data_IF_304886315031
#
_entry.id   IF_304886315031
#
_cell.length_a   1.000
_cell.length_b   1.000
_cell.length_c   1.000
_cell.angle_alpha   90.00
_cell.angle_beta   90.00
_cell.angle_gamma   90.00
#
_symmetry.space_group_name_H-M   'P 1'
#
loop_
_entity.id
_entity.type
_entity.pdbx_description
1 polymer ?
#
# COMPACT_ATOMS: atom_id res chain seq x y z
N UNK A 1 -8.52 -17.08 -6.41
CA UNK A 1 -9.89 -17.50 -6.07
C UNK A 1 -10.16 -18.84 -5.05
N UNK A 2 -9.52 -19.98 -5.54
CA UNK A 2 -9.45 -21.13 -4.30
C UNK A 2 -9.52 -20.38 -2.83
N UNK A 3 -8.17 -19.46 -2.24
CA UNK A 3 -8.23 -19.10 -0.57
C UNK A 3 -8.94 -18.54 -0.20
N UNK A 4 -10.06 -17.50 -1.31
CA UNK A 4 -11.01 -16.78 -1.05
C UNK A 4 -12.51 -17.54 -0.86
N UNK A 5 -12.70 -18.49 -1.49
CA UNK A 5 -13.94 -19.77 -1.52
C UNK A 5 -13.55 -20.72 -0.12
N UNK A 6 -12.20 -21.22 0.11
CA UNK A 6 -11.84 -21.95 1.10
C UNK A 6 -11.85 -21.14 2.34
N UNK A 7 -11.26 -20.23 2.21
CA UNK A 7 -11.39 -19.11 4.11
C UNK A 7 -12.88 -18.20 3.94
N UNK A 8 -13.65 -18.61 3.14
CA UNK A 8 -15.23 -17.75 3.12
C UNK A 8 -15.34 -19.20 3.80
N UNK A 9 -15.88 -20.39 3.56
CA UNK A 9 -15.90 -21.83 4.17
C UNK A 9 -15.51 -21.74 5.48
N UNK A 10 -14.60 -21.84 5.71
CA UNK A 10 -13.56 -22.12 6.94
C UNK A 10 -14.34 -20.86 8.01
N UNK A 11 -14.71 -19.45 7.60
CA UNK A 11 -15.42 -18.72 8.24
C UNK A 11 -16.46 -18.84 9.00
N UNK A 12 -17.26 -19.52 7.72
CA UNK A 12 -18.71 -20.25 8.30
C UNK A 12 -18.78 -21.35 9.31
N UNK A 13 -17.96 -21.97 9.79
CA UNK A 13 -17.50 -23.00 10.65
C UNK A 13 -16.79 -22.70 11.83
N UNK A 14 -17.29 -23.70 12.77
CA UNK A 14 -16.38 -23.35 14.15
C UNK A 14 -15.29 -23.55 14.19
N UNK A 15 -14.30 -23.70 13.22
CA UNK A 15 -12.98 -23.51 12.55
C UNK A 15 -12.80 -22.24 12.92
N UNK A 16 -13.45 -21.58 11.58
CA UNK A 16 -13.15 -20.29 11.38
C UNK A 16 -13.43 -19.37 12.81
N UNK A 17 -14.01 -19.52 13.31
CA UNK A 17 -14.53 -18.19 14.58
C UNK A 17 -13.28 -18.74 15.61
N UNK A 18 -12.74 -20.13 15.50
CA UNK A 18 -11.46 -20.41 16.69
C UNK A 18 -10.05 -19.95 16.20
N UNK A 19 -10.26 -20.01 14.65
CA UNK A 19 -8.95 -19.19 14.20
C UNK A 19 -9.19 -18.23 14.59
N UNK A 20 -10.43 -16.99 14.56
CA UNK A 20 -10.91 -15.80 14.67
C UNK A 20 -9.98 -15.33 16.03
N UNK A 21 -10.61 -16.27 16.94
CA UNK A 21 -10.61 -15.87 18.58
C UNK A 21 -8.84 -15.98 18.56
N UNK A 22 -8.42 -17.15 18.29
CA UNK A 22 -6.93 -17.16 18.42
C UNK A 22 -6.26 -15.83 18.11
N UNK A 23 -6.17 -15.66 16.87
CA UNK A 23 -5.74 -13.94 16.21
C UNK A 23 -5.70 -13.29 16.87
N UNK A 24 -7.45 -13.17 17.88
CA UNK A 24 -7.56 -11.85 18.49
C UNK A 24 -6.60 -11.87 19.80
N UNK A 25 -6.69 -13.07 20.68
CA UNK A 25 -6.02 -13.32 21.55
C UNK A 25 -4.35 -13.18 21.10
N UNK A 26 -3.81 -13.20 19.92
CA UNK A 26 -2.33 -12.97 19.98
C UNK A 26 -2.23 -11.43 19.46
N UNK A 27 -3.19 -10.88 18.58
CA UNK A 27 -3.34 -9.41 18.26
C UNK A 27 -4.11 -8.20 19.76
N UNK A 28 -4.03 -8.63 20.92
CA UNK A 28 -5.24 -8.05 22.12
C UNK A 28 -4.14 -7.06 22.56
N UNK A 29 -2.76 -7.06 22.70
CA UNK A 29 -1.81 -6.13 23.23
C UNK A 29 -1.98 -5.26 22.62
N UNK A 30 -1.44 -5.27 20.61
CA UNK A 30 -1.77 -4.64 19.89
C UNK A 30 -3.13 -3.72 19.57
N UNK A 31 -4.08 -4.42 19.51
CA UNK A 31 -5.32 -3.90 19.19
C UNK A 31 -5.64 -2.96 20.49
N UNK A 32 -5.40 -3.25 21.68
CA UNK A 32 -5.75 -2.06 23.02
C UNK A 32 -5.16 -0.81 22.73
N UNK A 33 -4.10 -0.88 21.79
CA UNK A 33 -3.25 0.30 21.92
C UNK A 33 -3.21 0.77 20.70
N UNK A 34 -4.56 0.55 19.67
CA UNK A 34 -3.99 0.45 18.28
C UNK A 34 -3.90 1.64 17.23
N UNK A 35 -4.76 2.69 18.21
CA UNK A 35 -4.60 4.02 17.78
C UNK A 35 -3.06 4.83 18.32
N UNK A 36 -2.66 4.42 19.87
CA UNK A 36 -0.95 4.54 19.86
C UNK A 36 -0.02 4.25 18.69
N UNK A 37 -0.07 2.93 18.23
CA UNK A 37 0.98 2.38 17.65
C UNK A 37 0.81 2.83 16.25
N UNK A 38 -0.18 3.03 15.55
CA UNK A 38 -0.36 3.63 14.41
C UNK A 38 -0.03 5.15 14.19
N UNK A 39 -0.04 6.48 15.54
CA UNK A 39 0.19 7.08 15.88
C UNK A 39 1.26 7.10 15.62
N UNK A 40 2.20 6.40 16.61
CA UNK A 40 3.46 6.19 16.71
C UNK A 40 4.44 6.27 15.70
N UNK A 41 4.42 4.89 15.00
CA UNK A 41 4.30 4.59 13.50
C UNK A 41 4.32 5.52 12.26
N UNK A 42 3.23 6.58 12.10
CA UNK A 42 3.54 7.41 11.72
C UNK A 42 4.48 8.82 11.86
N UNK A 43 4.90 9.19 12.96
CA UNK A 43 5.42 10.11 13.41
C UNK A 43 6.86 9.52 13.23
N UNK A 44 7.18 8.10 13.59
CA UNK A 44 8.79 7.34 13.15
C UNK A 44 9.07 8.07 12.23
N UNK A 45 8.11 7.17 11.05
CA UNK A 45 7.53 7.46 9.45
C UNK A 45 8.34 8.45 9.36
N UNK A 46 7.49 9.51 9.41
CA UNK A 46 7.90 11.30 9.09
C UNK A 46 9.78 11.40 9.71
N UNK A 47 9.87 11.45 10.86
CA UNK A 47 11.89 11.39 11.10
C UNK A 47 12.04 10.32 10.52
N UNK A 48 12.12 9.12 9.83
CA UNK A 48 12.55 8.31 8.83
C UNK A 48 13.40 9.15 7.92
N UNK A 49 11.93 9.70 7.13
CA UNK A 49 11.94 10.20 6.13
C UNK A 49 12.51 11.41 5.84
N UNK A 50 12.67 12.59 7.21
CA UNK A 50 13.36 13.54 7.70
C UNK A 50 15.15 13.20 7.59
N UNK A 51 15.02 12.30 8.33
CA UNK A 51 16.25 11.57 8.13
C UNK A 51 17.35 11.21 7.06
N UNK A 52 16.09 10.47 6.10
CA UNK A 52 16.65 10.18 4.29
C UNK A 52 16.99 11.80 4.21
N UNK A 53 16.00 12.68 4.07
CA UNK A 53 16.55 14.06 3.48
C UNK A 53 15.76 13.87 1.83
N UNK A 54 15.85 14.96 1.33
CA UNK A 54 15.32 15.61 -0.24
C UNK A 54 14.50 14.41 -0.57
N UNK A 55 13.19 14.38 0.16
CA UNK A 55 12.20 13.22 -0.16
C UNK A 55 11.25 13.88 0.06
N UNK A 56 9.99 13.89 -0.68
CA UNK A 56 8.48 13.89 -0.13
C UNK A 56 7.75 13.20 0.70
N UNK A 57 7.47 12.14 0.21
CA UNK A 57 6.91 11.21 0.82
C UNK A 57 7.29 9.72 1.25
N UNK A 58 8.28 9.27 0.59
CA UNK A 58 9.02 7.99 0.23
C UNK A 58 10.32 8.17 0.05
N UNK A 59 11.53 7.31 -0.15
CA UNK A 59 12.58 7.82 -0.32
C UNK A 59 12.75 7.55 -1.36
N UNK A 60 11.30 7.12 -2.52
CA UNK A 60 11.60 6.94 -3.92
C UNK A 60 11.12 8.40 -5.09
N UNK A 61 10.59 9.24 -3.76
CA UNK A 61 10.08 10.66 -4.07
C UNK A 61 10.83 11.81 -4.05
N UNK A 62 11.82 11.76 -4.51
CA UNK A 62 12.99 12.49 -4.51
C UNK A 62 12.70 14.27 -4.90
N UNK A 63 13.32 15.37 -4.38
CA UNK A 63 13.39 16.34 -4.16
C UNK A 63 14.54 17.38 -3.82
N UNK A 64 14.68 18.03 -4.76
CA UNK A 64 15.73 19.11 -4.42
C UNK A 64 16.02 20.06 -2.97
N UNK A 65 14.07 20.24 -2.81
CA UNK A 65 13.64 21.01 -1.72
C UNK A 65 14.37 20.97 -0.70
N UNK A 66 15.19 21.40 0.38
CA UNK A 66 15.37 21.04 1.82
C UNK A 66 14.42 21.18 2.53
N UNK A 67 13.20 22.30 2.38
CA UNK A 67 12.33 22.68 3.06
C UNK A 67 11.65 21.60 3.54
N UNK A 68 10.97 20.70 2.31
CA UNK A 68 10.16 19.72 2.45
C UNK A 68 10.52 18.61 3.59
N UNK A 69 11.98 18.36 4.32
CA UNK A 69 12.50 17.56 5.02
C UNK A 69 11.72 18.23 6.41
N UNK A 70 12.08 19.31 6.72
CA UNK A 70 11.53 20.47 7.83
C UNK A 70 10.20 20.29 7.95
N UNK A 71 9.37 20.30 7.21
CA UNK A 71 8.02 20.24 6.97
C UNK A 71 7.18 18.95 7.47
N UNK A 72 8.23 17.61 7.44
CA UNK A 72 7.97 16.74 7.53
C UNK A 72 8.74 16.48 8.90
N UNK A 73 9.45 17.02 9.28
CA UNK A 73 9.37 16.93 10.97
C UNK A 73 8.38 17.93 11.48
N UNK A 74 7.84 19.06 11.45
CA UNK A 74 6.94 19.33 11.79
C UNK A 74 5.48 18.17 11.97
N UNK A 75 5.53 17.93 10.21
CA UNK A 75 4.13 16.66 10.81
C UNK A 75 4.06 15.83 11.73
N UNK A 76 5.38 14.98 11.94
CA UNK A 76 5.72 14.16 12.95
C UNK A 76 5.91 14.82 14.21
N UNK A 77 5.87 15.90 14.52
CA UNK A 77 5.53 16.49 15.70
C UNK A 77 3.83 16.99 15.86
N UNK A 78 3.48 17.04 14.92
CA UNK A 78 1.97 17.60 14.89
C UNK A 78 1.29 16.17 15.10
N UNK A 79 1.38 15.08 14.98
CA UNK A 79 0.67 14.17 15.14
C UNK A 79 0.60 13.50 16.70
N UNK A 80 1.33 14.34 17.42
CA UNK A 80 1.22 13.49 18.98
C UNK A 80 -0.07 14.37 19.81
N UNK A 81 -0.75 15.17 19.22
CA UNK A 81 -1.53 15.88 19.74
C UNK A 81 -2.80 15.81 18.92
N UNK A 82 -3.84 15.65 19.30
CA UNK A 82 -5.68 15.45 18.61
C UNK A 82 -5.76 16.72 18.26
N UNK A 83 -5.28 17.99 18.82
CA UNK A 83 -5.50 19.12 17.70
C UNK A 83 -4.80 19.77 16.88
N UNK A 84 -3.46 19.24 17.00
CA UNK A 84 -2.91 19.12 16.03
C UNK A 84 -2.61 18.53 14.55
N UNK A 85 -3.42 16.94 14.85
CA UNK A 85 -3.90 16.01 14.11
C UNK A 85 -4.60 16.32 12.37
N UNK A 86 -5.36 17.11 12.88
CA UNK A 86 -6.02 17.45 11.30
C UNK A 86 -4.74 18.77 10.50
N UNK A 87 -3.92 19.71 11.31
CA UNK A 87 -3.18 19.88 10.98
C UNK A 87 -1.91 19.36 10.06
N UNK A 88 -1.04 18.24 10.79
CA UNK A 88 -0.49 17.48 10.25
C UNK A 88 -0.92 16.78 8.85
N UNK A 89 -2.53 15.59 8.76
CA UNK A 89 -3.29 15.53 7.55
C UNK A 89 -3.00 16.69 6.41
N UNK A 90 -3.16 17.93 7.06
CA UNK A 90 -3.11 19.08 5.74
C UNK A 90 -1.72 18.70 4.98
N UNK A 91 -0.88 19.05 5.95
CA UNK A 91 0.68 18.77 5.41
C UNK A 91 0.93 17.47 4.66
N UNK A 92 0.32 16.66 5.03
CA UNK A 92 0.84 15.13 4.47
C UNK A 92 0.16 15.54 2.45
N UNK A 93 -0.88 15.94 2.78
CA UNK A 93 -1.84 16.35 1.85
C UNK A 93 -1.39 17.43 0.41
N UNK A 94 -0.58 18.20 1.71
CA UNK A 94 0.28 19.26 0.62
C UNK A 94 0.97 18.28 -0.22
N UNK A 95 2.35 17.51 1.07
CA UNK A 95 3.17 17.16 0.59
C UNK A 95 2.67 15.82 -0.62
N UNK A 96 1.66 15.48 -0.79
CA UNK A 96 1.29 14.57 -1.90
C UNK A 96 1.00 15.10 -2.91
N UNK A 97 0.19 16.14 -2.92
CA UNK A 97 -0.25 17.47 -4.36
C UNK A 97 1.20 17.60 -4.77
N UNK A 98 2.28 18.75 -3.81
CA UNK A 98 3.44 19.20 -4.33
C UNK A 98 3.96 18.10 -4.66
N UNK A 99 4.28 16.56 -4.64
CA UNK A 99 4.65 15.94 -5.69
C UNK A 99 4.31 15.31 -7.02
N UNK A 100 3.01 16.27 -7.15
CA UNK A 100 2.78 16.47 -8.80
C UNK A 100 3.67 17.28 -9.84
N UNK A 101 4.30 17.85 -8.93
CA UNK A 101 4.90 19.15 -9.63
C UNK A 101 6.40 18.40 -10.31
N UNK A 102 6.66 16.99 -9.61
CA UNK A 102 8.35 16.25 -10.20
C UNK A 102 7.62 14.79 -10.55
N UNK A 103 6.94 13.99 -10.38
CA UNK A 103 6.24 13.05 -10.74
C UNK A 103 4.84 12.79 -10.94
N UNK A 104 4.55 11.83 -11.99
CA UNK A 104 3.30 11.70 -12.50
C UNK A 104 2.06 11.07 -11.33
N UNK A 105 1.12 11.77 -11.50
CA UNK A 105 -0.50 10.82 -11.09
C UNK A 105 -0.70 9.80 -10.85
N UNK A 106 -0.14 8.96 -12.03
CA UNK A 106 0.29 7.66 -12.17
C UNK A 106 0.96 6.92 -10.71
N UNK A 107 2.13 7.37 -10.96
CA UNK A 107 3.25 6.85 -10.05
C UNK A 107 2.55 7.46 -8.62
N UNK A 108 2.07 8.53 -8.52
CA UNK A 108 1.58 9.02 -7.08
C UNK A 108 0.59 8.00 -6.20
N UNK A 109 -0.25 7.60 -7.00
CA UNK A 109 -1.68 6.85 -7.04
C UNK A 109 -0.95 5.88 -6.36
N UNK A 110 -0.24 5.28 -6.32
CA UNK A 110 0.96 3.87 -5.25
C UNK A 110 0.97 4.54 -4.34
N UNK A 111 1.51 5.74 -3.78
CA UNK A 111 1.73 6.41 -2.75
C UNK A 111 0.40 6.85 -1.96
N UNK A 112 -1.30 6.44 -2.79
CA UNK A 112 -2.39 7.02 -2.10
C UNK A 112 -2.47 6.67 -0.30
N UNK A 113 -1.79 5.81 -0.04
CA UNK A 113 -1.95 5.00 1.06
C UNK A 113 -0.97 5.90 2.30
N UNK A 114 0.21 6.54 2.06
CA UNK A 114 0.86 7.37 2.04
C UNK A 114 0.23 8.74 2.76
N UNK A 115 -0.54 9.49 1.34
CA UNK A 115 -0.87 10.66 1.25
C UNK A 115 -2.79 10.47 1.58
N UNK A 116 -3.26 10.12 1.03
CA UNK A 116 -4.49 10.33 1.57
C UNK A 116 -5.39 9.36 2.24
N UNK A 117 -4.59 8.26 2.37
CA UNK A 117 -5.36 7.21 3.50
C UNK A 117 -4.68 7.60 5.09
N UNK A 118 -3.42 8.09 5.30
CA UNK A 118 -2.73 8.38 6.07
C UNK A 118 -3.51 9.62 7.38
N UNK A 119 -3.64 10.66 5.91
CA UNK A 119 -4.26 12.06 6.08
C UNK A 119 -6.01 11.82 6.92
N UNK A 120 -6.71 11.06 6.17
CA UNK A 120 -7.84 10.76 6.71
C UNK A 120 -8.37 9.80 7.53
N UNK A 121 -7.27 9.16 8.35
CA UNK A 121 -7.03 8.21 9.40
C UNK A 121 -6.87 9.40 10.46
N UNK A 122 -5.70 10.08 10.21
CA UNK A 122 -5.33 11.89 10.98
C UNK A 122 -6.53 12.22 11.72
N UNK A 123 -7.33 12.84 10.24
CA UNK A 123 -8.78 13.81 10.93
C UNK A 123 -9.85 12.63 11.14
N UNK A 124 -9.77 11.53 10.66
CA UNK A 124 -11.15 11.07 11.44
C UNK A 124 -10.60 10.46 12.73
N UNK A 125 -9.25 10.24 13.38
CA UNK A 125 -9.06 10.04 14.45
C UNK A 125 -9.23 11.18 15.65
N UNK A 126 -8.80 12.64 15.12
CA UNK A 126 -9.28 13.78 15.51
C UNK A 126 -10.62 14.54 15.87
N UNK A 127 -11.94 13.78 15.09
CA UNK A 127 -12.96 13.99 15.20
C UNK A 127 -13.42 14.06 16.43
N UNK A 128 -14.52 14.97 17.65
CA UNK A 128 -15.57 14.36 18.16
C UNK A 128 -16.40 13.73 17.83
N UNK A 129 -16.75 13.71 16.20
CA UNK A 129 -18.27 12.46 16.09
C UNK A 129 -17.66 11.39 16.47
N UNK A 130 -17.87 10.17 16.94
CA UNK A 130 -17.72 9.01 16.98
C UNK A 130 -18.08 8.28 15.97
N UNK A 131 -19.40 8.68 15.14
CA UNK A 131 -19.48 7.86 13.60
C UNK A 131 -18.44 7.79 13.21
N UNK A 132 -17.61 9.04 12.63
CA UNK A 132 -16.63 9.14 11.96
C UNK A 132 -15.01 8.95 12.34
N UNK A 133 -15.24 8.59 14.04
CA UNK A 133 -14.17 8.05 14.56
C UNK A 133 -13.96 6.94 14.49
N UNK A 134 -15.03 6.05 14.41
CA UNK A 134 -14.71 4.31 14.17
C UNK A 134 -14.68 4.00 12.67
N UNK A 135 -14.19 4.94 11.76
CA UNK A 135 -14.59 4.66 10.20
C UNK A 135 -12.77 4.79 9.97
N UNK A 136 -11.92 4.82 11.17
CA UNK A 136 -10.29 5.62 10.83
C UNK A 136 -9.74 4.48 10.21
N UNK A 137 -9.65 3.80 10.97
CA UNK A 137 -9.06 2.48 10.23
C UNK A 137 -9.99 1.63 9.00
N UNK A 138 -11.10 1.28 8.93
CA UNK A 138 -11.42 1.30 7.64
C UNK A 138 -10.96 2.39 6.55
N UNK A 139 -10.96 3.55 6.50
CA UNK A 139 -9.87 4.64 5.64
C UNK A 139 -8.79 4.67 5.56
N UNK A 140 -7.61 4.15 6.67
CA UNK A 140 -6.48 3.42 6.08
C UNK A 140 -6.47 2.63 5.28
N UNK A 141 -7.21 1.51 5.61
CA UNK A 141 -7.14 0.58 5.10
C UNK A 141 -7.70 0.49 3.51
N UNK A 142 -8.59 0.99 3.49
CA UNK A 142 -8.95 1.79 1.77
C UNK A 142 -7.95 2.11 1.31
N UNK A 143 -6.87 2.52 2.00
CA UNK A 143 -5.79 3.54 1.28
C UNK A 143 -4.81 2.08 0.58
N UNK A 144 -4.96 1.65 1.40
CA UNK A 144 -3.54 0.78 1.62
C UNK A 144 -3.82 -0.52 0.67
N UNK A 145 -5.55 -0.72 0.11
CA UNK A 145 -5.92 -1.76 -0.75
C UNK A 145 -5.81 -1.44 -1.71
N UNK A 146 -5.99 -0.10 -1.78
CA UNK A 146 -6.14 0.52 -3.40
C UNK A 146 -5.08 0.93 -3.97
N UNK A 147 -3.97 1.46 -2.99
CA UNK A 147 -2.62 1.29 -3.58
C UNK A 147 -2.09 0.20 -4.04
N UNK A 148 -2.22 -0.97 -3.29
CA UNK A 148 -1.44 -2.47 -3.79
C UNK A 148 -2.46 -2.79 -4.79
N UNK A 149 -3.17 -2.64 -4.96
CA UNK A 149 -4.33 -2.77 -5.94
C UNK A 149 -4.08 -2.21 -7.51
N UNK A 150 -3.92 -0.61 -7.08
CA UNK A 150 -3.52 0.04 -7.95
C UNK A 150 -1.49 -0.09 -8.62
N UNK A 151 -0.76 -0.18 -7.91
CA UNK A 151 0.82 -0.47 -8.36
C UNK A 151 0.58 -2.04 -8.95
N UNK A 152 -0.11 -3.06 -8.64
CA UNK A 152 -0.22 -4.37 -9.22
C UNK A 152 -0.79 -4.24 -10.73
N UNK A 153 -1.56 -3.33 -11.42
CA UNK A 153 -2.04 -2.93 -12.49
C UNK A 153 -0.39 -2.79 -13.86
N UNK A 154 -0.13 -2.11 -12.82
CA UNK A 154 1.43 -1.46 -13.72
C UNK A 154 2.44 -2.59 -14.19
N UNK A 155 1.96 -3.76 -12.91
CA UNK A 155 3.23 -5.27 -13.50
C UNK A 155 2.28 -5.67 -14.71
N UNK A 156 1.20 -5.54 -15.11
CA UNK A 156 0.35 -6.00 -16.38
C UNK A 156 0.72 -4.86 -17.29
N UNK A 157 0.63 -3.42 -16.89
CA UNK A 157 0.75 -2.61 -18.22
C UNK A 157 2.23 -2.30 -18.77
N UNK A 158 3.05 -2.44 -17.48
CA UNK A 158 4.53 -1.80 -17.71
C UNK A 158 5.81 -3.01 -17.33
N UNK A 159 5.30 -4.43 -17.92
CA UNK A 159 6.21 -5.30 -17.03
C UNK A 159 7.98 -5.26 -17.24
N UNK A 160 8.31 -4.32 -18.44
CA UNK A 160 9.50 -4.11 -18.77
C UNK A 160 10.16 -3.45 -17.52
N UNK A 161 9.11 -2.54 -16.86
CA UNK A 161 9.68 -1.76 -15.65
C UNK A 161 10.30 -2.56 -14.48
N UNK A 162 10.10 -3.85 -14.63
CA UNK A 162 10.29 -4.65 -13.42
C UNK A 162 11.24 -5.55 -13.73
N UNK A 163 12.14 -5.24 -15.33
CA UNK A 163 13.18 -6.09 -15.76
C UNK A 163 14.19 -5.87 -15.56
N UNK A 164 15.00 -4.91 -14.57
CA UNK A 164 16.38 -4.30 -14.21
C UNK A 164 16.00 -5.40 -12.89
N UNK A 165 14.96 -5.09 -12.14
CA UNK A 165 14.84 -6.07 -10.78
C UNK A 165 15.39 -7.16 -10.78
N UNK A 166 14.32 -8.36 -11.62
CA UNK A 166 14.68 -9.50 -11.94
C UNK A 166 16.00 -9.64 -12.68
N UNK A 167 16.38 -8.99 -13.37
CA UNK A 167 17.91 -8.79 -13.72
C UNK A 167 19.40 -9.24 -12.48
N UNK A 168 18.81 -7.82 -11.56
CA UNK A 168 19.71 -7.34 -10.27
C UNK A 168 19.74 -8.50 -9.39
N UNK A 169 17.97 -9.40 -8.92
CA UNK A 169 17.94 -10.18 -8.21
C UNK A 169 17.21 -11.09 -8.76
N UNK A 170 18.18 -12.32 -9.36
CA UNK A 170 17.38 -13.36 -9.95
C UNK A 170 16.86 -14.15 -8.89
N UNK A 171 16.91 -14.20 -7.82
CA UNK A 171 16.71 -15.22 -6.81
C UNK A 171 15.18 -15.07 -6.36
N UNK A 172 14.86 -13.65 -6.99
CA UNK A 172 12.88 -13.63 -6.93
C UNK A 172 12.04 -14.23 -7.52
N UNK A 173 12.33 -14.91 -8.54
CA UNK A 173 11.81 -15.78 -9.43
C UNK A 173 11.33 -16.84 -8.85
N UNK A 174 12.35 -17.26 -8.07
CA UNK A 174 12.24 -18.83 -8.07
C UNK A 174 12.79 -19.73 -8.81
N UNK A 175 13.22 -19.15 -9.82
CA UNK A 175 13.84 -20.13 -11.06
C UNK A 175 12.63 -19.97 -12.32
N UNK A 176 11.98 -19.29 -11.87
CA UNK A 176 10.67 -18.93 -12.99
C UNK A 176 11.34 -18.13 -14.38
N UNK A 177 10.89 -18.04 -15.31
CA UNK A 177 10.86 -16.90 -16.37
C UNK A 177 10.67 -15.67 -16.30
N UNK A 178 11.07 -14.35 -15.98
CA UNK A 178 10.60 -13.56 -15.60
C UNK A 178 9.09 -12.64 -15.89
N UNK A 179 8.83 -12.68 -17.47
CA UNK A 179 7.72 -12.60 -18.12
C UNK A 179 6.24 -13.57 -17.94
N UNK A 180 7.05 -14.63 -16.75
CA UNK A 180 5.90 -15.69 -15.90
C UNK A 180 5.40 -14.59 -14.62
N UNK A 181 7.00 -14.58 -14.16
CA UNK A 181 7.22 -13.89 -12.86
C UNK A 181 6.06 -12.78 -12.03
N UNK A 182 6.84 -11.62 -13.58
CA UNK A 182 5.89 -10.33 -13.13
C UNK A 182 4.58 -10.46 -12.57
N UNK A 183 3.79 -10.91 -14.02
CA UNK A 183 2.38 -10.61 -14.01
C UNK A 183 2.10 -12.03 -12.54
N UNK A 184 2.48 -12.86 -12.47
CA UNK A 184 1.86 -13.33 -11.12
C UNK A 184 2.08 -12.66 -9.65
N UNK A 185 2.82 -12.30 -9.94
CA UNK A 185 3.36 -11.25 -8.89
C UNK A 185 2.21 -10.08 -8.85
N UNK A 186 1.94 -9.26 -9.73
CA UNK A 186 0.55 -8.77 -10.13
C UNK A 186 -0.31 -9.24 -9.47
N UNK A 187 -0.84 -10.47 -10.11
CA UNK A 187 -1.88 -11.50 -9.71
C UNK A 187 -2.00 -10.93 -8.14
N UNK A 188 -0.81 -12.17 -7.48
CA UNK A 188 -0.57 -11.67 -5.90
C UNK A 188 -1.04 -10.69 -4.81
N UNK A 189 -0.81 -9.38 -5.45
CA UNK A 189 -0.41 -8.63 -4.88
C UNK A 189 -2.25 -7.74 -5.17
N UNK A 190 -2.90 -7.67 -6.02
CA UNK A 190 -3.91 -7.16 -6.33
C UNK A 190 -5.04 -8.03 -5.85
N UNK A 191 -4.71 -9.75 -5.70
CA UNK A 191 -5.92 -10.20 -4.71
C UNK A 191 -5.51 -10.26 -3.29
N UNK A 192 -4.35 -10.11 -2.94
CA UNK A 192 -3.95 -9.35 -1.57
C UNK A 192 -4.72 -8.24 -1.19
N UNK A 193 -4.42 -7.10 -1.87
CA UNK A 193 -4.94 -5.87 -1.86
C UNK A 193 -6.41 -6.08 -1.49
N UNK A 194 -7.16 -6.55 -2.81
CA UNK A 194 -8.70 -6.85 -2.75
C UNK A 194 -8.93 -7.53 -1.19
N UNK A 195 -7.85 -8.81 -0.85
CA UNK A 195 -8.59 -9.36 0.21
C UNK A 195 -8.53 -8.27 1.76
N UNK A 196 -8.01 -7.76 2.08
CA UNK A 196 -7.62 -6.73 2.88
C UNK A 196 -9.23 -5.88 3.06
N UNK A 197 -10.08 -5.67 2.38
CA UNK A 197 -11.46 -5.51 1.69
C UNK A 197 -12.73 -6.15 2.44
N UNK A 198 -12.43 -7.66 2.06
CA UNK A 198 -13.36 -8.34 2.37
C UNK A 198 -13.82 -8.79 3.53
N UNK A 199 -14.18 -10.26 4.06
CA UNK A 199 -14.40 -10.67 5.23
C UNK A 199 -12.94 -10.47 6.14
N UNK A 200 -13.88 -10.65 7.55
CA UNK A 200 -12.71 -10.40 8.74
C UNK A 200 -11.43 -11.39 8.30
N UNK A 201 -11.72 -12.75 8.46
CA UNK A 201 -10.45 -13.74 8.23
C UNK A 201 -9.80 -13.71 6.96
N UNK A 202 -10.23 -13.25 6.01
CA UNK A 202 -9.63 -13.30 4.76
C UNK A 202 -8.83 -12.03 4.50
N UNK A 203 -9.70 -11.02 5.04
CA UNK A 203 -8.93 -9.36 5.31
C UNK A 203 -7.33 -9.79 6.57
N UNK A 204 -7.52 -10.47 7.48
CA UNK A 204 -6.58 -10.21 8.56
C UNK A 204 -5.69 -11.22 7.91
N UNK A 205 -5.81 -12.83 7.05
CA UNK A 205 -4.78 -13.57 6.49
C UNK A 205 -3.96 -13.30 5.25
N UNK A 206 -4.77 -12.15 4.48
CA UNK A 206 -4.46 -11.33 3.54
C UNK A 206 -3.38 -10.49 4.13
N UNK A 207 -3.60 -9.50 5.02
CA UNK A 207 -2.37 -9.20 5.91
C UNK A 207 -1.41 -9.52 6.34
N UNK A 208 -1.55 -10.75 6.51
CA UNK A 208 -0.42 -11.37 7.37
C UNK A 208 0.56 -11.89 6.18
N UNK A 209 0.01 -12.52 5.13
CA UNK A 209 0.87 -12.79 4.09
C UNK A 209 1.51 -11.44 3.47
N UNK A 210 0.79 -10.83 3.20
CA UNK A 210 1.47 -9.39 2.59
C UNK A 210 2.52 -9.04 3.41
N UNK A 211 2.16 -8.53 5.21
CA UNK A 211 3.30 -8.74 6.16
C UNK A 211 4.69 -9.51 5.70
N UNK A 212 4.29 -10.65 5.29
CA UNK A 212 5.31 -11.94 5.48
C UNK A 212 6.49 -11.49 4.39
N UNK A 213 5.37 -10.92 3.01
CA UNK A 213 6.24 -10.69 1.68
C UNK A 213 7.23 -9.94 1.62
N UNK A 214 6.11 -8.28 2.63
CA UNK A 214 6.95 -7.39 2.72
C UNK A 214 8.28 -7.28 3.49
N UNK A 215 8.08 -8.31 4.77
CA UNK A 215 9.02 -8.34 5.76
C UNK A 215 10.31 -9.40 5.03
N UNK A 216 9.85 -9.86 3.96
CA UNK A 216 11.51 -10.98 3.04
C UNK A 216 11.93 -10.42 2.49
N UNK A 217 11.15 -9.15 1.94
CA UNK A 217 11.35 -8.15 0.56
C UNK A 217 12.25 -7.36 1.38
N UNK A 218 12.16 -6.89 2.96
CA UNK A 218 13.55 -5.88 3.41
C UNK A 218 14.89 -6.56 3.71
N UNK A 219 14.61 -7.55 3.48
CA UNK A 219 16.03 -8.81 3.75
C UNK A 219 17.31 -8.16 2.61
N UNK A 220 16.35 -8.84 1.46
CA UNK A 220 17.49 -8.43 0.03
C UNK A 220 17.64 -6.61 -0.57
N UNK A 221 16.84 -5.75 -0.05
CA UNK A 221 16.37 -4.66 -0.22
C UNK A 221 16.85 -3.48 0.53
N UNK A 222 17.39 -4.22 2.22
CA UNK A 222 17.92 -2.93 2.76
C UNK A 222 17.12 -2.01 3.27
N UNK A 223 17.91 -1.27 3.74
CA UNK A 223 17.32 -0.18 4.69
C UNK A 223 16.41 0.59 4.21
N UNK A 224 16.59 1.24 3.12
CA UNK A 224 15.86 2.18 2.19
C UNK A 224 14.40 1.65 2.01
N UNK A 225 14.29 0.14 1.60
CA UNK A 225 13.34 -0.20 1.10
C UNK A 225 12.21 -0.17 2.62
N UNK A 226 12.92 -0.65 3.57
CA UNK A 226 12.33 -0.76 4.82
C UNK A 226 11.64 0.80 5.36
N UNK A 227 12.58 1.97 4.90
CA UNK A 227 12.18 2.97 5.25
C UNK A 227 10.45 3.10 4.20
N UNK A 228 10.75 2.85 3.04
CA UNK A 228 9.41 3.48 2.06
C UNK A 228 8.39 2.67 2.35
N UNK A 229 8.56 1.29 2.88
CA UNK A 229 7.64 0.38 3.09
C UNK A 229 7.02 0.47 4.29
N UNK A 230 7.91 0.93 5.00
CA UNK A 230 7.75 0.93 6.78
C UNK A 230 6.35 1.32 7.02
N UNK A 231 5.75 2.52 6.46
CA UNK A 231 3.79 3.01 6.68
C UNK A 231 2.71 2.15 6.46
N UNK A 232 3.20 1.56 5.54
CA UNK A 232 2.51 0.50 4.70
C UNK A 232 2.40 -0.79 5.54
N UNK A 233 3.76 -1.23 5.85
CA UNK A 233 3.86 -2.58 6.70
C UNK A 233 3.47 -2.53 8.22
N UNK A 234 3.00 -0.90 8.70
CA UNK A 234 3.03 -0.91 10.19
C UNK A 234 1.14 -0.87 10.17
N UNK A 235 0.37 -0.21 8.79
CA UNK A 235 -0.81 -0.34 8.65
C UNK A 235 -1.26 -2.25 8.36
N UNK A 236 -0.61 -2.73 7.61
CA UNK A 236 -1.54 -3.95 7.27
C UNK A 236 -0.74 -4.98 8.81
N UNK A 237 -0.15 -4.54 9.42
CA UNK A 237 -0.06 -5.49 10.72
C UNK A 237 -0.92 -4.72 12.02
N UNK A 238 -1.76 -3.61 11.95
CA UNK A 238 -3.00 -3.05 12.26
C UNK A 238 -4.24 -3.28 11.94
N UNK A 239 -4.36 -4.26 10.62
CA UNK A 239 -5.96 -4.98 9.75
C UNK A 239 -5.45 -6.47 10.25
N UNK A 240 -4.10 -6.68 10.23
CA UNK A 240 -3.88 -8.51 10.95
C UNK A 240 -4.54 -7.90 12.74
N UNK A 241 -4.64 -7.14 13.27
CA UNK A 241 -4.54 -6.82 14.54
C UNK A 241 -6.31 -6.71 14.54
N UNK A 242 -6.86 -6.18 13.70
CA UNK A 242 -8.26 -5.79 13.67
C UNK A 242 -9.04 -6.97 14.20
N UNK A 243 -10.01 -6.53 15.28
CA UNK A 243 -10.86 -7.65 16.19
C UNK A 243 -12.53 -6.95 15.17
N UNK A 244 -12.40 -6.16 14.54
CA UNK A 244 -13.73 -5.62 13.57
C UNK A 244 -14.33 -6.78 13.24
N UNK A 245 -15.37 -7.20 13.42
CA UNK A 245 -16.21 -8.49 12.79
C UNK A 245 -17.52 -8.14 11.85
N UNK A 246 -17.46 -7.21 12.24
CA UNK A 246 -18.67 -5.66 11.41
C UNK A 246 -18.60 -5.67 10.05
N UNK A 247 -18.65 -6.05 8.70
CA UNK A 247 -19.06 -6.13 7.47
C UNK A 247 -19.71 -4.99 7.52
N UNK A 248 -19.71 -3.06 6.99
CA UNK A 248 -20.12 -2.35 6.72
C UNK A 248 -20.45 -2.21 5.25
N UNK A 249 -19.36 -2.14 4.54
CA UNK A 249 -19.74 -2.14 3.30
C UNK A 249 -20.17 -3.36 2.10
N UNK A 250 -21.22 -3.10 1.45
CA UNK A 250 -21.94 -4.61 0.74
C UNK A 250 -22.06 -6.00 1.25
N UNK A 251 -22.29 -5.62 2.87
CA UNK A 251 -22.56 -7.22 3.31
C UNK A 251 -22.93 -8.49 2.79
N UNK A 252 -24.33 -8.31 2.18
CA UNK A 252 -24.87 -8.80 1.66
C UNK A 252 -23.85 -10.11 0.27
N UNK A 253 -23.30 -9.15 -0.29
CA UNK A 253 -22.36 -9.32 -1.33
C UNK A 253 -21.53 -10.05 -0.51
N UNK A 254 -20.61 -9.47 0.02
CA UNK A 254 -19.20 -10.38 0.73
C UNK A 254 -19.61 -11.51 1.79
N UNK A 255 -20.95 -11.69 2.48
CA UNK A 255 -21.15 -12.60 2.43
C UNK A 255 -21.42 -13.88 2.34
N UNK A 256 -21.68 -13.48 0.68
CA UNK A 256 -22.34 -15.04 -0.15
C UNK A 256 -20.81 -15.44 -0.91
N UNK A 257 -20.99 -16.57 -1.11
CA UNK A 257 -20.19 -17.08 -2.22
C UNK A 257 -20.18 -17.01 -3.27
N UNK A 258 -20.84 -16.56 -3.94
CA UNK A 258 -21.05 -16.06 -5.44
C UNK A 258 -20.89 -14.25 -4.94
N UNK A 259 -20.64 -13.81 -3.74
CA UNK A 259 -20.12 -12.57 -4.04
C UNK A 259 -18.70 -12.37 -4.10
N UNK A 260 -17.72 -13.69 -3.79
CA UNK A 260 -16.47 -13.48 -4.19
C UNK A 260 -15.76 -12.99 -5.67
N UNK A 261 -16.26 -14.00 -6.62
CA UNK A 261 -16.11 -14.26 -8.04
C UNK A 261 -16.03 -12.63 -8.33
N UNK A 262 -18.06 -12.37 -8.44
CA UNK A 262 -18.58 -11.31 -8.50
C UNK A 262 -17.74 -10.11 -8.21
N UNK A 263 -16.96 -9.44 -6.72
CA UNK A 263 -16.60 -8.76 -6.32
C UNK A 263 -15.36 -8.99 -6.83
N UNK A 264 -14.34 -9.55 -7.28
CA UNK A 264 -13.45 -9.83 -7.57
C UNK A 264 -12.90 -9.17 -9.07
N UNK A 265 -14.04 -10.30 -10.10
CA UNK A 265 -14.42 -9.54 -11.42
C UNK A 265 -14.54 -7.76 -11.37
N UNK A 266 -15.74 -7.34 -10.45
CA UNK A 266 -16.60 -6.38 -10.34
C UNK A 266 -15.06 -5.32 -10.51
N UNK A 267 -14.08 -5.58 -9.27
CA UNK A 267 -12.98 -4.80 -8.59
C UNK A 267 -11.90 -4.75 -9.77
N UNK A 268 -11.60 -5.89 -10.11
CA UNK A 268 -10.49 -5.83 -11.26
C UNK A 268 -10.59 -5.16 -12.76
N UNK A 269 -12.31 -4.85 -13.07
CA UNK A 269 -12.59 -4.51 -14.29
C UNK A 269 -12.89 -2.89 -14.07
N UNK A 270 -13.13 -2.20 -12.42
CA UNK A 270 -13.47 -0.84 -12.08
C UNK A 270 -11.51 -0.38 -12.30
N UNK A 271 -10.64 -1.32 -11.72
CA UNK A 271 -9.51 -0.92 -11.77
C UNK A 271 -8.64 -1.09 -13.01
N UNK A 272 -9.27 -2.01 -13.68
CA UNK A 272 -8.82 -1.81 -15.40
C UNK A 272 -9.13 -0.75 -16.05
N UNK A 273 -10.20 -0.51 -15.92
CA UNK A 273 -11.04 0.46 -16.74
C UNK A 273 -10.97 1.80 -16.27
N UNK A 274 -10.48 2.26 -14.95
CA UNK A 274 -9.98 3.34 -14.36
C UNK A 274 -8.47 3.58 -14.70
N UNK A 275 -7.77 2.70 -14.65
CA UNK A 275 -6.60 2.50 -14.86
C UNK A 275 -5.75 3.26 -16.38
N UNK A 276 -6.45 1.93 -17.54
CA UNK A 276 -6.62 2.10 -18.80
C UNK A 276 -7.58 3.55 -19.37
N UNK A 277 -8.28 3.63 -18.84
CA UNK A 277 -9.44 4.99 -18.94
C UNK A 277 -8.47 6.57 -18.92
N UNK A 278 -8.16 6.32 -17.83
CA UNK A 278 -7.06 7.81 -17.09
C UNK A 278 -6.17 7.63 -18.00
N UNK A 279 -5.50 6.80 -18.26
CA UNK A 279 -4.06 6.74 -19.02
C UNK A 279 -4.59 7.33 -20.55
N UNK A 280 -5.88 6.59 -21.24
CA UNK A 280 -6.07 7.34 -22.44
C UNK A 280 -6.57 9.06 -22.04
N UNK A 281 -7.49 9.23 -21.37
CA UNK A 281 -7.70 10.55 -21.11
C UNK A 281 -6.53 11.51 -21.07
N UNK A 282 -5.23 11.30 -20.01
CA UNK A 282 -4.38 12.26 -19.75
C UNK A 282 -3.48 11.96 -21.04
N UNK A 283 -3.21 10.60 -21.96
CA UNK A 283 -1.86 10.69 -22.54
C UNK A 283 -2.51 10.28 -23.98
N UNK A 284 -3.75 10.35 -24.61
CA UNK A 284 -4.38 9.78 -25.56
C UNK A 284 -4.12 8.63 -25.79
N UNK A 285 -5.09 8.13 -26.81
CA UNK A 285 -5.08 6.40 -27.40
C UNK A 285 -3.61 5.84 -27.91
N UNK A 286 -3.10 6.40 -28.65
CA UNK A 286 -1.37 6.27 -29.26
C UNK A 286 -0.61 6.03 -27.93
N UNK A 287 -1.21 6.49 -26.87
CA UNK A 287 -0.12 6.33 -25.72
C UNK A 287 1.23 7.18 -25.58
N UNK A 288 1.50 8.43 -26.16
CA UNK A 288 2.86 8.71 -26.05
C UNK A 288 3.38 8.93 -24.09
N UNK A 289 3.50 8.20 -23.82
CA UNK A 289 3.85 8.06 -22.77
C UNK A 289 5.11 8.76 -23.01
N UNK A 290 5.72 9.69 -22.44
CA UNK A 290 7.07 9.84 -22.04
C UNK A 290 7.75 8.59 -22.18
N UNK A 291 9.19 8.64 -22.65
CA UNK A 291 9.81 7.87 -22.61
C UNK A 291 10.38 7.73 -20.79
N UNK A 292 10.80 6.67 -20.64
CA UNK A 292 10.84 6.68 -18.92
C UNK A 292 11.87 7.43 -18.75
N UNK A 293 11.95 9.06 -17.76
CA UNK A 293 12.69 10.04 -17.55
C UNK A 293 13.62 9.04 -17.59
N UNK A 294 15.15 9.17 -18.11
CA UNK A 294 16.60 8.38 -17.78
C UNK A 294 17.34 8.29 -16.48
N UNK A 295 16.39 7.32 -15.64
CA UNK A 295 16.76 7.50 -14.08
C UNK A 295 15.20 6.82 -13.49
N UNK A 296 13.93 6.48 -14.02
CA UNK A 296 13.27 6.05 -13.03
C UNK A 296 13.55 4.43 -13.06
N UNK A 297 13.92 3.64 -12.00
CA UNK A 297 14.00 2.91 -11.55
C UNK A 297 13.08 2.42 -10.60
N UNK A 298 12.52 1.06 -10.35
CA UNK A 298 11.17 0.66 -9.42
C UNK A 298 12.00 0.32 -8.31
N UNK A 299 13.42 0.32 -7.92
CA UNK A 299 14.07 0.28 -7.18
C UNK A 299 15.13 0.79 -6.88
N UNK A 300 15.92 1.00 -5.55
CA UNK A 300 17.32 1.68 -5.89
C UNK A 300 18.61 0.78 -6.36
N UNK A 301 18.98 1.39 -7.56
CA UNK A 301 20.41 0.98 -7.53
C UNK A 301 21.02 -0.33 -7.21
N UNK A 302 21.50 -1.13 -6.71
CA UNK A 302 22.68 -2.31 -6.41
C UNK A 302 24.01 -1.59 -6.80
N UNK A 303 25.18 -1.55 -5.65
CA UNK A 303 26.27 -1.36 -5.73
C UNK A 303 26.93 -2.56 -6.46
N UNK A 304 26.14 -3.46 -6.06
CA UNK A 304 26.90 -4.55 -6.33
C UNK A 304 26.59 -5.34 -8.22
N UNK A 305 25.29 -5.01 -8.53
CA UNK A 305 25.26 -5.48 -9.77
C UNK A 305 23.92 -4.31 -10.38
N UNK A 306 25.56 -2.96 -11.30
CA UNK A 306 25.04 -2.02 -11.79
C UNK A 306 24.07 -1.83 -13.01
N UNK A 307 22.63 -1.29 -13.11
CA UNK A 307 22.44 -1.59 -14.66
C UNK A 307 22.18 0.05 -14.66
N UNK A 308 22.59 0.23 -15.64
CA UNK A 308 22.54 1.95 -16.27
C UNK A 308 20.74 2.69 -16.40
N UNK A 309 21.08 3.25 -15.26
CA UNK A 309 19.77 4.43 -15.41
C UNK A 309 19.04 5.04 -16.66
N UNK A 310 20.46 5.30 -17.78
CA UNK A 310 20.46 6.23 -18.90
C UNK A 310 19.62 4.76 -20.09
N UNK A 311 18.34 4.92 -20.34
CA UNK A 311 18.11 4.11 -21.10
C UNK A 311 18.63 4.02 -22.63
N UNK A 312 19.87 3.27 -22.70
CA UNK A 312 20.79 3.22 -24.36
C UNK A 312 20.80 1.58 -23.81
N UNK A 313 19.67 0.99 -24.60
CA UNK A 313 19.82 -0.52 -24.85
C UNK A 313 20.98 -0.35 -25.96
N UNK A 314 22.63 -1.17 -25.93
CA UNK A 314 23.00 -1.78 -27.33
C UNK A 314 22.58 -2.82 -27.60
#
# INVERSE_FOLDING_TARGET
>A
MFFFISMRELEKSSSGETILLFIDKVSDPLWNRLDDFVRVVIGAFFVAIFAVGGVYLTPDLKTPNEWISWVQLLIAAAIFSRKTQPLAAAGIIALWLLALQDYDIFHLLDYLALGVGVAAYLVLEASSNTEWRNRRFEALRWGVAIALMWSSLEKFAYPDWFYPLVVEKPFLTFGMPRDVFIPMAGVAEFTMGFGLLWTPLIRRLSAIALFIIFTTAVYPFGRIDLVGHALIMAVIVAIAADHTRVVTFLPAIKRSMAGIPAGLVTTITLFAVSYWGLHMAFYGINGESLPPSPGVTTHTPSSEHPHDTNGKSR
#
